data_IF_548233952529
#
_entry.id   IF_548233952529
#
_cell.length_a   1.000
_cell.length_b   1.000
_cell.length_c   1.000
_cell.angle_alpha   90.00
_cell.angle_beta   90.00
_cell.angle_gamma   90.00
#
_symmetry.space_group_name_H-M   'P 1'
#
loop_
_entity.id
_entity.type
_entity.pdbx_description
1 polymer ?
#
# COMPACT_ATOMS: atom_id res chain seq x y z
N UNK A 1 40.18 32.35 2.28
CA UNK A 1 39.43 31.36 1.59
C UNK A 1 39.88 30.20 1.91
N UNK A 2 39.41 29.61 3.09
CA UNK A 2 39.92 28.12 3.76
C UNK A 2 39.16 27.18 3.14
N UNK A 3 40.35 25.55 3.32
CA UNK A 3 39.67 24.17 2.87
C UNK A 3 38.83 23.92 3.21
N UNK A 4 37.87 24.17 4.28
CA UNK A 4 36.74 23.56 5.25
C UNK A 4 35.37 24.74 4.62
N UNK A 5 35.73 25.68 4.35
CA UNK A 5 34.61 26.86 3.62
C UNK A 5 34.18 25.97 2.08
N UNK A 6 35.61 25.32 1.15
CA UNK A 6 35.42 24.96 0.00
C UNK A 6 34.79 23.38 0.16
N UNK A 7 34.83 22.96 1.49
CA UNK A 7 34.13 21.75 1.00
C UNK A 7 32.78 21.84 1.60
N UNK A 8 32.35 22.69 2.51
CA UNK A 8 30.82 22.93 2.99
C UNK A 8 30.16 23.43 1.63
N UNK A 9 30.96 24.68 1.05
CA UNK A 9 30.49 24.62 -0.44
C UNK A 9 30.34 23.85 -2.21
N UNK A 10 31.28 22.67 -1.79
CA UNK A 10 31.19 21.58 -2.89
C UNK A 10 30.17 20.82 -1.93
N UNK A 11 29.91 20.71 -1.15
CA UNK A 11 28.44 19.68 -0.45
C UNK A 11 27.46 20.79 -0.91
N UNK A 12 27.07 21.50 -0.07
CA UNK A 12 25.85 22.36 -0.68
C UNK A 12 25.42 22.37 -2.23
N UNK A 13 26.54 22.36 -2.72
CA UNK A 13 26.19 22.27 -4.72
C UNK A 13 25.83 21.14 -4.56
N UNK A 14 26.33 20.15 -4.14
CA UNK A 14 26.10 18.44 -4.58
C UNK A 14 24.37 18.12 -4.00
N UNK A 15 24.21 19.10 -2.80
CA UNK A 15 22.70 19.05 -2.13
C UNK A 15 21.92 19.48 -3.15
N UNK A 16 22.01 20.79 -3.36
CA UNK A 16 20.75 21.64 -4.12
C UNK A 16 21.08 20.75 -6.03
N UNK A 17 22.26 20.08 -6.18
CA UNK A 17 22.13 19.52 -7.69
C UNK A 17 21.02 18.38 -7.09
N UNK A 18 21.29 17.33 -6.00
CA UNK A 18 20.36 16.34 -5.89
C UNK A 18 18.64 17.15 -5.81
N UNK A 19 18.55 17.79 -5.25
CA UNK A 19 17.47 18.10 -4.64
C UNK A 19 16.66 18.88 -5.50
N UNK A 20 17.27 19.39 -7.40
CA UNK A 20 16.95 19.86 -8.23
C UNK A 20 16.89 18.82 -8.96
N UNK A 21 17.63 17.62 -9.00
CA UNK A 21 17.44 16.34 -9.96
C UNK A 21 16.09 15.84 -9.48
N UNK A 22 16.02 15.52 -8.19
CA UNK A 22 14.59 14.91 -7.55
C UNK A 22 13.41 15.45 -8.03
N UNK A 23 13.39 16.68 -7.70
CA UNK A 23 12.38 17.60 -7.98
C UNK A 23 11.81 17.89 -9.76
N UNK A 24 13.12 17.83 -10.84
CA UNK A 24 12.66 17.89 -12.28
C UNK A 24 12.17 16.03 -12.34
N UNK A 25 12.59 15.05 -11.50
CA UNK A 25 12.03 13.65 -11.80
C UNK A 25 10.43 13.41 -11.34
N UNK A 26 10.27 14.14 -9.92
CA UNK A 26 8.72 14.37 -9.90
C UNK A 26 7.98 14.92 -10.60
N UNK A 27 8.62 16.37 -11.23
CA UNK A 27 7.34 16.82 -12.44
C UNK A 27 7.44 15.82 -13.77
N UNK A 28 8.22 15.48 -14.16
CA UNK A 28 8.53 14.65 -15.23
C UNK A 28 7.45 13.42 -15.07
N UNK A 29 7.70 12.89 -14.43
CA UNK A 29 6.67 11.94 -14.06
C UNK A 29 4.64 12.20 -14.20
N UNK A 30 5.04 13.31 -13.22
CA UNK A 30 3.82 13.76 -13.24
C UNK A 30 3.21 14.33 -14.33
N UNK A 31 3.71 15.14 -15.30
CA UNK A 31 3.39 15.60 -16.24
C UNK A 31 3.48 14.28 -17.30
N UNK A 32 4.09 13.33 -17.60
CA UNK A 32 3.36 11.92 -17.97
C UNK A 32 2.44 11.42 -17.95
N UNK A 33 2.12 11.67 -16.59
CA UNK A 33 1.01 10.83 -15.91
C UNK A 33 -0.40 11.88 -16.84
N UNK A 34 -0.34 12.92 -16.39
CA UNK A 34 -1.48 14.12 -16.73
C UNK A 34 -1.28 14.04 -18.57
N UNK A 35 -0.75 14.26 -18.99
CA UNK A 35 -0.64 14.35 -20.64
C UNK A 35 -1.20 12.54 -21.01
N UNK A 36 -0.46 11.14 -20.10
CA UNK A 36 -1.77 10.48 -20.44
C UNK A 36 -3.04 9.83 -20.15
N UNK A 37 -3.23 10.95 -19.27
CA UNK A 37 -4.55 10.99 -18.98
C UNK A 37 -5.52 11.95 -19.86
N UNK A 38 -5.00 13.01 -20.31
CA UNK A 38 -5.67 13.92 -21.23
C UNK A 38 -6.01 12.95 -22.83
N UNK A 39 -4.74 12.27 -23.20
CA UNK A 39 -4.36 11.69 -24.43
C UNK A 39 -6.11 10.76 -24.25
N UNK A 40 -6.06 9.47 -22.91
CA UNK A 40 -7.24 8.89 -22.54
C UNK A 40 -8.68 9.34 -23.08
N UNK A 41 -8.83 10.79 -22.36
CA UNK A 41 -10.10 11.80 -22.25
C UNK A 41 -10.53 12.33 -23.50
N UNK A 42 -9.24 12.71 -24.42
CA UNK A 42 -9.65 13.02 -25.40
C UNK A 42 -10.35 12.12 -26.68
N UNK A 43 -8.83 11.31 -26.79
CA UNK A 43 -9.36 9.99 -27.64
C UNK A 43 -11.19 9.08 -26.98
N UNK A 44 -11.76 8.84 -26.18
CA UNK A 44 -12.99 9.19 -25.47
C UNK A 44 -13.63 10.02 -25.72
N UNK A 45 -13.52 11.54 -25.96
CA UNK A 45 -14.67 12.42 -26.53
C UNK A 45 -14.54 12.30 -27.86
N UNK A 46 -13.89 11.57 -28.85
CA UNK A 46 -13.88 11.09 -29.94
C UNK A 46 -14.72 9.98 -30.38
N UNK A 47 -14.96 9.19 -29.49
CA UNK A 47 -15.36 8.01 -29.34
C UNK A 47 -14.30 7.22 -30.01
N UNK A 48 -13.39 6.78 -29.67
CA UNK A 48 -12.37 6.15 -30.46
C UNK A 48 -12.25 5.24 -28.92
N UNK A 49 -12.07 3.70 -28.76
CA UNK A 49 -11.99 3.20 -27.06
C UNK A 49 -11.06 2.10 -27.40
N UNK A 50 -10.23 1.93 -26.59
CA UNK A 50 -9.77 0.25 -26.92
C UNK A 50 -10.37 -0.88 -27.11
N UNK A 51 -9.88 -1.62 -28.25
CA UNK A 51 -10.61 -2.64 -28.86
C UNK A 51 -10.81 -3.70 -27.82
N UNK A 52 -11.50 -4.04 -26.90
CA UNK A 52 -12.16 -5.01 -25.88
C UNK A 52 -13.62 -5.55 -26.17
N UNK A 53 -13.09 -6.63 -27.19
CA UNK A 53 -14.42 -7.53 -27.42
C UNK A 53 -15.13 -8.04 -26.13
N UNK A 54 -14.95 -8.15 -25.01
CA UNK A 54 -15.29 -8.75 -24.00
C UNK A 54 -15.77 -7.69 -22.42
N UNK A 55 -16.88 -6.84 -23.13
CA UNK A 55 -17.23 -6.11 -22.42
C UNK A 55 -18.72 -5.70 -23.24
N UNK A 56 -19.86 -5.98 -22.96
CA UNK A 56 -20.92 -5.62 -23.14
C UNK A 56 -21.11 -4.19 -22.56
N UNK A 57 -21.28 -2.93 -23.44
CA UNK A 57 -20.92 -1.48 -23.05
C UNK A 57 -22.88 -1.26 -23.20
N UNK A 58 -23.22 -0.47 -21.98
CA UNK A 58 -24.47 0.53 -22.17
C UNK A 58 -24.48 1.60 -23.21
N UNK A 59 -25.41 1.66 -24.08
CA UNK A 59 -25.56 3.09 -24.51
C UNK A 59 -25.07 4.31 -24.17
N UNK A 60 -23.75 4.43 -24.93
CA UNK A 60 -23.04 5.83 -23.93
C UNK A 60 -21.86 5.81 -23.23
N UNK A 61 -21.83 4.24 -22.46
CA UNK A 61 -20.87 3.89 -21.91
C UNK A 61 -19.62 4.05 -22.54
N UNK A 62 -18.47 4.69 -22.39
CA UNK A 62 -17.46 4.20 -23.34
C UNK A 62 -16.11 3.38 -22.19
N UNK A 63 -15.45 2.67 -22.88
CA UNK A 63 -14.10 2.12 -22.11
C UNK A 63 -13.34 3.51 -22.26
N UNK A 64 -12.69 3.51 -21.31
CA UNK A 64 -11.26 4.59 -21.03
C UNK A 64 -9.82 3.83 -20.83
N UNK A 65 -9.82 2.73 -19.94
CA UNK A 65 -8.66 2.18 -19.96
C UNK A 65 -9.03 0.91 -19.05
N UNK A 66 -8.09 -0.47 -19.96
CA UNK A 66 -8.10 -1.40 -19.52
C UNK A 66 -6.92 -2.13 -18.79
N UNK A 67 -6.51 -2.81 -17.87
CA UNK A 67 -5.38 -3.42 -17.34
C UNK A 67 -5.69 -4.59 -16.58
N UNK A 68 -4.50 -5.31 -15.74
CA UNK A 68 -4.75 -5.94 -14.81
C UNK A 68 -4.46 -5.38 -13.27
N UNK A 69 -5.14 -5.66 -12.15
CA UNK A 69 -5.14 -5.25 -10.81
C UNK A 69 -4.89 -5.88 -10.02
N UNK A 70 -4.52 -5.70 -8.73
CA UNK A 70 -4.40 -6.32 -7.53
C UNK A 70 -5.75 -6.06 -6.65
N UNK A 71 -6.52 -6.84 -6.47
CA UNK A 71 -7.61 -6.67 -4.83
C UNK A 71 -7.25 -6.92 -3.77
N UNK A 72 -6.83 -5.74 -2.61
CA UNK A 72 -6.24 -5.94 -1.78
C UNK A 72 -7.28 -5.40 -0.15
N UNK A 73 -7.49 -6.58 0.27
CA UNK A 73 -8.16 -6.40 1.57
C UNK A 73 -7.71 -6.03 2.91
N UNK A 74 -8.02 -5.30 4.02
CA UNK A 74 -7.57 -5.42 4.79
C UNK A 74 -7.65 -6.74 5.82
N UNK A 75 -6.83 -7.62 6.04
CA UNK A 75 -6.49 -8.86 6.63
C UNK A 75 -6.15 -8.46 8.64
N UNK A 76 -6.70 -8.90 9.14
CA UNK A 76 -6.17 -9.67 10.60
C UNK A 76 -5.45 -10.64 10.71
N UNK A 77 -4.29 -10.53 11.13
CA UNK A 77 -3.57 -11.96 11.69
C UNK A 77 -4.55 -12.47 13.08
N UNK A 78 -4.41 -13.91 13.57
CA UNK A 78 -5.02 -14.35 14.39
C UNK A 78 -4.03 -13.80 15.71
N UNK A 79 -4.94 -13.21 16.82
CA UNK A 79 -4.76 -12.44 18.12
C UNK A 79 -3.54 -13.52 19.03
N UNK A 80 -2.86 -12.63 19.44
CA UNK A 80 -1.68 -13.87 20.31
C UNK A 80 -2.14 -13.62 21.69
N UNK A 81 -1.81 -14.68 22.33
CA UNK A 81 -2.29 -14.70 23.75
C UNK A 81 -0.97 -14.66 24.70
N UNK A 82 -0.28 -13.07 25.17
CA UNK A 82 1.17 -13.07 25.61
C UNK A 82 1.18 -12.90 26.95
N UNK A 83 1.66 -13.68 27.77
CA UNK A 83 1.71 -12.88 29.65
C UNK A 83 2.66 -13.99 29.72
N UNK A 84 3.50 -14.13 30.24
CA UNK A 84 4.92 -14.77 31.26
C UNK A 84 3.89 -14.40 32.84
N UNK A 85 3.89 -16.06 33.03
CA UNK A 85 3.60 -15.79 34.77
C UNK A 85 4.60 -15.65 35.87
N UNK A 86 4.77 -14.63 36.68
CA UNK A 86 5.77 -14.49 37.29
C UNK A 86 4.84 -14.92 38.39
N UNK A 87 5.64 -15.82 39.48
CA UNK A 87 5.30 -16.47 40.75
C UNK A 87 6.50 -16.58 41.11
N UNK A 88 6.16 -16.42 42.79
CA UNK A 88 7.69 -17.05 43.63
C UNK A 88 6.51 -17.55 44.33
N UNK A 89 7.37 -18.36 44.91
CA UNK A 89 7.02 -19.70 45.84
C UNK A 89 6.88 -19.81 47.11
N UNK A 90 5.76 -19.82 47.86
CA UNK A 90 6.21 -19.73 49.31
C UNK A 90 6.48 -20.96 50.21
N UNK A 91 7.27 -21.56 51.11
CA UNK A 91 6.88 -22.76 51.52
C UNK A 91 6.27 -22.44 53.14
N UNK A 92 5.40 -23.42 52.91
CA UNK A 92 4.65 -23.52 53.89
C UNK A 92 5.09 -24.42 55.25
N UNK A 93 4.54 -25.24 54.96
CA UNK A 93 5.33 -26.56 56.08
C UNK A 93 5.95 -27.69 55.15
N UNK A 94 7.06 -28.65 55.46
CA UNK A 94 7.02 -30.47 55.41
C UNK A 94 6.88 -30.75 53.62
N UNK A 95 7.34 -29.99 52.75
CA UNK A 95 7.21 -30.62 51.13
C UNK A 95 5.57 -29.50 50.45
N UNK A 96 5.15 -28.81 50.98
CA UNK A 96 4.09 -28.41 50.66
C UNK A 96 4.21 -26.63 50.15
N UNK A 97 4.54 -26.27 49.03
CA UNK A 97 4.49 -25.39 48.64
C UNK A 97 3.41 -24.47 48.07
N UNK A 98 2.90 -23.23 48.55
CA UNK A 98 1.73 -22.43 47.84
C UNK A 98 2.77 -21.50 46.38
N UNK A 99 1.97 -21.76 45.68
CA UNK A 99 2.05 -20.59 44.37
C UNK A 99 1.10 -19.52 44.41
N UNK A 100 1.69 -18.14 44.67
CA UNK A 100 0.96 -16.96 44.36
C UNK A 100 1.39 -16.17 42.97
N UNK A 101 0.52 -16.71 41.75
CA UNK A 101 1.07 -15.66 40.68
C UNK A 101 -0.18 -14.87 40.44
N UNK A 102 0.14 -13.91 39.90
CA UNK A 102 -0.73 -13.17 38.80
C UNK A 102 -1.01 -13.44 37.65
N UNK A 103 -2.23 -13.67 36.72
CA UNK A 103 -2.18 -14.28 35.29
C UNK A 103 -2.57 -12.62 34.52
N UNK A 104 -1.47 -12.68 34.22
CA UNK A 104 -1.24 -11.00 33.77
C UNK A 104 -1.31 -11.29 32.10
N UNK A 105 -2.02 -12.15 31.26
CA UNK A 105 -2.37 -12.48 29.94
C UNK A 105 -2.96 -11.68 29.30
N UNK A 106 -2.44 -10.56 28.58
CA UNK A 106 -3.09 -9.45 27.77
C UNK A 106 -3.33 -10.11 26.67
N UNK A 107 -4.53 -9.77 26.06
CA UNK A 107 -4.76 -10.43 24.27
C UNK A 107 -4.13 -9.19 23.68
N UNK A 108 -3.29 -9.42 22.69
CA UNK A 108 -2.39 -8.59 21.84
C UNK A 108 -3.50 -8.65 20.06
N UNK A 109 -4.13 -7.87 19.90
CA UNK A 109 -4.66 -8.05 18.70
C UNK A 109 -3.29 -8.47 17.25
N UNK A 110 -3.89 -9.17 16.70
CA UNK A 110 -2.82 -9.29 15.68
C UNK A 110 -2.55 -8.15 14.67
N UNK A 111 -1.57 -8.12 14.23
CA UNK A 111 -1.27 -6.67 12.97
C UNK A 111 -2.40 -6.89 12.20
N UNK A 112 -2.67 -6.02 11.53
CA UNK A 112 -3.56 -5.50 10.15
C UNK A 112 -2.19 -5.71 9.23
N UNK A 113 -2.71 -7.02 8.47
CA UNK A 113 -2.13 -6.75 7.26
C UNK A 113 -2.88 -6.75 5.90
N UNK A 114 -2.42 -6.26 4.98
CA UNK A 114 -3.05 -5.82 3.95
C UNK A 114 -2.81 -7.21 2.94
N UNK A 115 -3.96 -8.18 2.38
CA UNK A 115 -4.16 -9.13 1.96
C UNK A 115 -4.34 -9.18 0.35
N UNK A 116 -3.47 -9.25 0.32
CA UNK A 116 -4.00 -9.59 -1.73
C UNK A 116 -4.46 -10.67 -1.96
N UNK A 117 -6.27 -10.46 -1.74
CA UNK A 117 -7.47 -11.40 -1.92
C UNK A 117 -7.39 -11.82 -3.16
N UNK A 118 -6.96 -11.38 -4.77
CA UNK A 118 -7.29 -11.52 -6.14
C UNK A 118 -6.85 -10.68 -6.68
N UNK A 119 -5.81 -11.41 -8.02
CA UNK A 119 -5.54 -10.77 -9.01
C UNK A 119 -6.80 -11.18 -10.18
N UNK A 120 -6.75 -9.70 -10.76
CA UNK A 120 -8.18 -9.32 -11.64
C UNK A 120 -7.93 -8.57 -13.27
N UNK A 121 -9.15 -8.69 -13.86
CA UNK A 121 -9.06 -7.24 -14.95
C UNK A 121 -9.50 -6.57 -15.04
N UNK A 122 -9.26 -5.41 -15.17
CA UNK A 122 -10.21 -3.89 -14.36
C UNK A 122 -10.35 -3.51 -15.77
N UNK A 123 -11.60 -2.54 -15.62
CA UNK A 123 -11.87 -2.20 -17.05
C UNK A 123 -12.22 -0.54 -15.94
N UNK A 124 -11.84 0.56 -16.59
CA UNK A 124 -12.31 1.64 -16.10
C UNK A 124 -13.55 2.28 -17.20
N UNK A 125 -14.86 2.72 -17.22
CA UNK A 125 -15.13 3.55 -18.02
C UNK A 125 -15.63 4.65 -17.47
N UNK A 126 -16.14 5.40 -17.97
CA UNK A 126 -17.26 6.45 -18.14
C UNK A 126 -18.23 6.57 -16.57
N UNK A 127 -18.67 5.23 -16.39
CA UNK A 127 -19.32 5.11 -15.82
C UNK A 127 -19.59 4.43 -14.82
N UNK A 128 -18.77 3.25 -14.46
CA UNK A 128 -18.32 2.15 -13.82
C UNK A 128 -16.90 1.76 -14.01
N UNK A 129 -15.87 1.58 -12.83
CA UNK A 129 -15.50 0.49 -12.56
C UNK A 129 -15.35 -0.98 -11.98
N UNK A 130 -15.25 -1.84 -12.95
CA UNK A 130 -15.04 -3.17 -13.33
C UNK A 130 -14.60 -4.10 -13.02
N UNK A 131 -14.06 -4.39 -11.99
CA UNK A 131 -12.97 -5.82 -11.66
C UNK A 131 -13.45 -7.07 -11.98
N UNK A 132 -13.24 -8.04 -12.94
CA UNK A 132 -12.99 -9.29 -13.41
C UNK A 132 -12.30 -10.29 -12.75
N UNK A 133 -12.20 -11.08 -11.54
CA UNK A 133 -10.90 -11.44 -10.95
C UNK A 133 -11.70 -12.87 -10.46
N UNK A 134 -10.91 -14.33 -10.24
CA UNK A 134 -11.31 -15.54 -9.96
C UNK A 134 -11.79 -15.38 -8.52
N UNK A 135 -12.93 -15.37 -8.25
CA UNK A 135 -13.27 -15.90 -6.60
C UNK A 135 -13.27 -16.73 -5.73
N UNK A 136 -12.51 -16.22 -5.06
CA UNK A 136 -11.43 -17.12 -4.14
C UNK A 136 -12.57 -16.99 -3.24
#
# INVERSE_FOLDING_TARGET
MGFIANFKAKRAAKRAQSVYESALLEWEKENKVLNHALEIFTAASQGDEPNDQSLVQKKGELVLWTGQAIYHVTGRTPSRYSGSSQGFSIPLVAGIRYRVGSHSGTMIPGEEMQMDKDQGMVKLTNQRLIFAGPIA
#
